data_IF_586861356529
#
_entry.id   IF_586861356529
#
_cell.length_a   1.000
_cell.length_b   1.000
_cell.length_c   1.000
_cell.angle_alpha   90.00
_cell.angle_beta   90.00
_cell.angle_gamma   90.00
#
_symmetry.space_group_name_H-M   'P 1'
#
loop_
_entity.id
_entity.type
_entity.pdbx_description
1 polymer ?
#
# COMPACT_ATOMS: atom_id res chain seq x y z
N UNK A 1 -5.16 -0.81 -5.25
CA UNK A 1 -4.49 0.53 -5.64
C UNK A 1 -4.52 1.87 -5.51
N UNK A 2 -3.98 2.87 -6.24
CA UNK A 2 -3.93 4.27 -5.46
C UNK A 2 -3.88 5.48 -6.54
N UNK A 3 -3.43 6.84 -6.34
CA UNK A 3 -3.11 7.35 -7.08
C UNK A 3 -4.25 8.43 -7.05
N UNK A 4 -4.88 8.76 -5.79
CA UNK A 4 -5.82 9.79 -5.77
C UNK A 4 -5.47 10.91 -5.59
N UNK A 5 -5.67 12.21 -6.45
CA UNK A 5 -5.14 13.55 -5.88
C UNK A 5 -5.66 14.19 -4.77
N UNK A 6 -4.67 14.79 -4.09
CA UNK A 6 -5.32 15.76 -3.08
C UNK A 6 -6.04 16.46 -2.89
N UNK A 7 -6.11 17.02 -4.26
CA UNK A 7 -7.61 18.51 -4.69
C UNK A 7 -8.72 17.29 -4.81
N UNK A 8 -8.96 16.53 -4.96
CA UNK A 8 -10.22 15.45 -4.62
C UNK A 8 -10.84 16.40 -3.69
N UNK A 9 -12.14 16.59 -3.66
CA UNK A 9 -13.05 17.21 -2.27
C UNK A 9 -11.93 17.54 -1.18
N UNK A 10 -11.06 18.18 -1.55
CA UNK A 10 -10.38 18.91 -0.56
C UNK A 10 -9.34 18.10 0.16
N UNK A 11 -8.98 16.80 -0.23
CA UNK A 11 -8.09 16.05 0.56
C UNK A 11 -8.77 15.16 1.35
N UNK A 12 -9.83 15.22 1.45
CA UNK A 12 -10.57 14.39 2.36
C UNK A 12 -12.11 13.66 1.29
N UNK A 13 -11.91 12.83 0.45
CA UNK A 13 -12.89 12.09 -0.33
C UNK A 13 -14.00 11.53 0.69
N UNK A 14 -15.10 11.24 0.64
CA UNK A 14 -16.10 10.36 1.81
C UNK A 14 -16.13 9.36 0.42
N UNK A 15 -16.03 8.25 2.02
CA UNK A 15 -16.66 6.27 1.15
C UNK A 15 -17.94 6.50 -0.01
N UNK A 16 -18.76 7.34 0.39
CA UNK A 16 -19.90 7.38 -0.04
C UNK A 16 -20.12 7.02 -2.05
N UNK A 17 -18.65 7.66 -2.25
CA UNK A 17 -18.00 8.12 -3.50
C UNK A 17 -17.88 6.62 -4.32
N UNK A 18 -17.08 5.65 -3.25
CA UNK A 18 -16.56 4.65 -3.60
C UNK A 18 -17.74 3.40 -3.55
N UNK A 19 -18.51 3.73 -2.41
CA UNK A 19 -19.54 2.96 -2.04
C UNK A 19 -20.89 3.23 -3.48
N UNK A 20 -20.88 4.50 -4.29
CA UNK A 20 -21.76 4.31 -5.49
C UNK A 20 -21.32 3.69 -6.22
N UNK A 21 -20.01 2.83 -6.69
CA UNK A 21 -19.49 2.21 -7.49
C UNK A 21 -19.03 0.58 -7.33
N UNK A 22 -18.96 0.70 -5.86
CA UNK A 22 -18.14 -0.95 -5.78
C UNK A 22 -18.83 -1.15 -3.93
N UNK A 23 -19.76 -1.15 -3.77
CA UNK A 23 -20.34 -1.17 -1.87
C UNK A 23 -20.39 -3.05 -1.54
N UNK A 24 -19.85 -4.02 -2.88
CA UNK A 24 -19.85 -5.35 -1.83
C UNK A 24 -18.77 -5.79 -1.64
N UNK A 25 -17.65 -4.97 -1.91
CA UNK A 25 -16.61 -5.83 -1.66
C UNK A 25 -15.57 -4.29 -0.85
N UNK A 26 -14.31 -4.32 -0.48
CA UNK A 26 -13.61 -3.47 0.07
C UNK A 26 -12.77 -3.13 -0.81
N UNK A 27 -12.80 -1.77 -0.73
CA UNK A 27 -11.72 -0.58 -1.50
C UNK A 27 -11.21 -0.23 -0.35
N UNK A 28 -9.41 -0.06 -0.58
CA UNK A 28 -8.44 0.77 0.04
C UNK A 28 -7.83 1.31 -1.33
N UNK A 29 -7.27 2.96 -1.60
CA UNK A 29 -7.04 3.48 -2.52
C UNK A 29 -6.05 4.37 -1.64
N UNK A 30 -4.24 4.55 -1.93
CA UNK A 30 -3.66 5.62 -1.71
C UNK A 30 -3.92 6.80 -2.45
N UNK A 31 -3.57 8.03 -1.65
CA UNK A 31 -3.11 8.90 -2.06
C UNK A 31 -2.04 9.30 -3.12
N UNK A 32 -1.89 10.09 -3.90
CA UNK A 32 -0.50 10.25 -4.72
C UNK A 32 0.60 10.25 -4.29
N UNK A 33 0.53 10.98 -2.81
CA UNK A 33 1.95 11.17 -1.78
C UNK A 33 2.36 9.90 -1.21
N UNK A 34 1.40 9.49 -1.14
CA UNK A 34 1.37 8.29 -0.22
C UNK A 34 1.17 8.24 1.30
N UNK A 35 0.28 9.32 2.05
CA UNK A 35 0.29 9.73 3.44
C UNK A 35 -1.27 9.91 3.33
N UNK A 36 -2.00 9.79 2.68
CA UNK A 36 -3.66 9.04 3.17
C UNK A 36 -4.12 8.18 2.37
N UNK A 37 -5.22 7.13 2.80
CA UNK A 37 -6.04 6.24 2.38
C UNK A 37 -7.39 6.50 1.94
N UNK A 38 -8.02 6.20 1.33
CA UNK A 38 -9.38 6.64 1.12
C UNK A 38 -9.51 4.81 0.81
N UNK A 39 -10.93 4.87 1.52
CA UNK A 39 -12.06 3.47 1.94
C UNK A 39 -13.63 3.75 1.69
N UNK A 40 -13.80 2.42 1.19
CA UNK A 40 -15.31 3.03 1.47
C UNK A 40 -15.89 2.09 2.84
N UNK A 41 -17.31 1.96 2.74
CA UNK A 41 -17.57 1.53 3.94
C UNK A 41 -17.43 0.17 4.32
N UNK A 42 -17.37 -0.97 3.46
CA UNK A 42 -16.92 -2.65 3.68
C UNK A 42 -15.48 -2.21 3.84
N UNK A 43 -14.92 -1.73 3.53
CA UNK A 43 -13.34 -1.78 4.02
C UNK A 43 -13.08 -1.27 5.43
N UNK A 44 -13.64 0.06 5.86
CA UNK A 44 -14.10 0.12 7.33
C UNK A 44 -14.82 -0.76 8.17
N UNK A 45 -15.97 -1.57 7.34
CA UNK A 45 -16.02 -2.56 8.57
C UNK A 45 -15.81 -3.70 8.71
N UNK A 46 -14.99 -4.51 7.61
CA UNK A 46 -13.92 -5.22 8.02
C UNK A 46 -12.79 -4.93 8.89
N UNK A 47 -12.02 -3.18 8.51
CA UNK A 47 -11.15 -3.04 9.73
C UNK A 47 -11.60 -3.06 10.63
N UNK A 48 -13.15 -2.78 11.17
CA UNK A 48 -14.22 -2.35 12.52
C UNK A 48 -13.87 -1.29 12.91
N UNK A 49 -13.20 -0.34 11.69
CA UNK A 49 -13.51 0.97 11.93
C UNK A 49 -14.84 1.91 12.29
N UNK A 50 -14.89 2.45 13.53
CA UNK A 50 -16.27 3.22 13.94
C UNK A 50 -15.95 4.23 14.14
N UNK A 51 -16.96 5.04 14.60
CA UNK A 51 -16.60 6.37 15.66
C UNK A 51 -16.21 6.22 16.71
N UNK A 52 -16.40 4.85 17.59
CA UNK A 52 -15.43 4.73 18.87
C UNK A 52 -13.97 4.34 18.91
N UNK A 53 -13.80 4.51 17.63
CA UNK A 53 -12.28 3.72 17.13
C UNK A 53 -10.74 4.70 17.34
N UNK A 54 -10.79 4.98 18.20
CA UNK A 54 -9.12 5.73 18.28
C UNK A 54 -7.74 6.00 17.44
N UNK A 55 -7.78 7.16 17.44
CA UNK A 55 -7.04 7.70 16.19
C UNK A 55 -5.61 6.64 16.89
N UNK A 56 -4.93 6.18 15.89
CA UNK A 56 -3.80 5.37 16.11
C UNK A 56 -2.42 6.22 16.39
N UNK A 57 -1.33 6.37 16.89
CA UNK A 57 -0.04 6.92 17.36
C UNK A 57 0.40 7.22 15.60
N UNK A 58 0.60 8.84 16.03
CA UNK A 58 1.13 9.84 14.34
C UNK A 58 -0.35 9.10 13.29
N UNK A 59 -1.61 8.56 13.55
CA UNK A 59 -2.43 8.70 12.52
C UNK A 59 -3.64 9.14 12.86
N UNK A 60 -4.74 9.59 11.90
CA UNK A 60 -5.62 10.12 12.09
C UNK A 60 -7.01 9.99 11.04
N UNK A 61 -8.10 9.15 11.70
CA UNK A 61 -8.96 8.73 11.29
C UNK A 61 -10.31 10.32 10.76
N UNK A 62 -10.05 10.72 9.66
CA UNK A 62 -11.43 11.62 9.10
C UNK A 62 -12.50 11.48 9.86
N UNK A 63 -13.09 12.25 10.34
CA UNK A 63 -14.69 12.31 10.71
C UNK A 63 -15.57 12.93 10.25
N UNK A 64 -16.65 12.84 10.09
CA UNK A 64 -18.27 13.50 9.89
C UNK A 64 -17.95 14.81 11.12
N UNK A 65 -17.84 15.94 11.50
CA UNK A 65 -18.22 16.82 12.44
C UNK A 65 -19.15 16.68 13.24
N UNK A 66 -20.46 16.51 12.92
CA UNK A 66 -21.95 16.35 13.01
C UNK A 66 -21.99 14.76 13.72
N UNK A 67 -21.52 13.93 13.48
CA UNK A 67 -22.03 12.48 13.31
C UNK A 67 -20.68 11.97 14.72
N UNK A 68 -19.75 12.29 13.92
CA UNK A 68 -18.31 11.91 14.75
C UNK A 68 -18.23 10.34 13.62
N UNK A 69 -19.11 9.96 12.83
CA UNK A 69 -18.25 8.58 12.22
C UNK A 69 -17.08 8.62 10.71
N UNK A 70 -16.57 7.63 10.04
CA UNK A 70 -15.25 7.73 9.90
C UNK A 70 -16.13 8.05 8.47
N UNK A 71 -15.46 9.31 7.56
CA UNK A 71 -15.30 9.95 6.16
C UNK A 71 -15.31 8.50 5.28
N UNK A 72 -14.29 7.92 5.56
CA UNK A 72 -13.63 7.04 4.44
C UNK A 72 -12.43 7.16 4.36
N UNK A 73 -11.61 8.61 4.79
CA UNK A 73 -10.64 9.18 4.76
C UNK A 73 -9.58 8.49 6.52
N UNK A 74 -8.28 8.48 5.75
CA UNK A 74 -7.41 8.09 6.65
C UNK A 74 -6.21 8.58 6.20
N UNK A 75 -5.28 9.05 7.56
CA UNK A 75 -4.04 9.98 7.46
C UNK A 75 -3.28 8.69 7.99
N UNK A 76 -1.54 8.95 7.04
CA UNK A 76 -1.09 8.12 8.05
C UNK A 76 -0.91 7.00 8.54
N UNK A 77 -0.38 6.99 9.95
CA UNK A 77 -0.33 5.48 10.19
C UNK A 77 -1.96 5.47 10.82
N UNK A 78 -3.38 5.90 10.46
CA UNK A 78 -4.70 5.35 10.56
C UNK A 78 -4.84 4.42 9.23
N UNK A 79 -4.25 4.30 7.95
CA UNK A 79 -4.23 3.25 6.73
C UNK A 79 -3.83 1.68 7.27
N UNK A 80 -3.07 1.72 8.87
CA UNK A 80 -2.43 0.31 9.04
C UNK A 80 -3.46 0.03 9.30
N UNK A 81 -4.58 0.38 9.77
CA UNK A 81 -5.57 -0.03 10.32
C UNK A 81 -6.82 -1.48 9.24
N UNK A 82 -6.25 -0.77 8.15
CA UNK A 82 -6.91 -1.47 7.00
C UNK A 82 -5.98 -2.26 6.21
N UNK A 83 -4.83 -1.92 5.91
CA UNK A 83 -3.89 -2.74 5.11
C UNK A 83 -3.26 -3.82 5.99
N UNK A 84 -3.61 -4.16 7.49
CA UNK A 84 -3.05 -5.20 8.43
C UNK A 84 -4.24 -6.43 7.99
N UNK A 85 -5.25 -5.57 7.01
CA UNK A 85 -6.59 -6.65 6.63
C UNK A 85 -6.69 -7.28 5.29
N UNK A 86 -5.56 -6.52 4.73
CA UNK A 86 -5.79 -6.70 3.13
C UNK A 86 -4.54 -8.61 2.91
N UNK A 87 -5.13 -9.58 2.34
CA UNK A 87 -4.29 -10.24 1.95
C UNK A 87 -2.85 -10.29 1.58
N UNK A 88 -2.16 -10.95 1.89
CA UNK A 88 -0.36 -10.76 1.73
C UNK A 88 -0.60 -11.74 0.39
N UNK A 89 0.29 -10.71 -0.26
CA UNK A 89 0.86 -11.90 -1.96
C UNK A 89 1.00 -12.72 -1.59
N UNK A 90 1.08 -13.95 -2.66
CA UNK A 90 2.09 -15.07 -2.56
C UNK A 90 3.28 -14.82 -3.39
N UNK A 91 4.08 -15.45 -3.23
CA UNK A 91 5.77 -15.84 -3.44
C UNK A 91 4.99 -15.69 -5.12
N UNK A 92 4.22 -16.30 -5.47
CA UNK A 92 4.08 -16.54 -6.86
C UNK A 92 3.58 -15.24 -7.31
N UNK A 93 2.55 -14.50 -6.68
CA UNK A 93 2.30 -13.19 -7.35
C UNK A 93 3.29 -12.21 -7.00
N UNK A 94 4.52 -12.03 -6.48
CA UNK A 94 5.64 -11.25 -6.43
C UNK A 94 6.65 -11.58 -7.63
N UNK A 95 6.77 -12.98 -8.17
CA UNK A 95 7.40 -13.30 -9.13
C UNK A 95 6.83 -13.07 -10.19
N UNK A 96 5.71 -13.12 -10.53
CA UNK A 96 4.55 -12.73 -11.75
C UNK A 96 4.90 -10.79 -11.69
N UNK A 97 4.72 -10.40 -10.38
CA UNK A 97 4.30 -9.21 -10.38
C UNK A 97 5.98 -8.69 -10.80
N UNK A 98 7.20 -9.10 -10.44
CA UNK A 98 8.24 -9.14 -11.35
C UNK A 98 8.37 -8.82 -12.19
N UNK A 99 8.35 -10.06 -13.04
CA UNK A 99 8.33 -10.59 -15.03
C UNK A 99 7.86 -9.35 -15.35
N UNK A 100 6.57 -9.20 -14.68
CA UNK A 100 5.83 -7.81 -15.47
C UNK A 100 6.38 -6.61 -15.65
N UNK A 101 6.67 -6.61 -14.65
CA UNK A 101 7.81 -5.13 -14.05
C UNK A 101 9.17 -4.76 -14.88
N UNK A 102 9.69 -6.12 -14.36
CA UNK A 102 11.02 -6.01 -16.17
C UNK A 102 10.78 -6.20 -17.42
N UNK A 103 9.08 -6.52 -17.97
CA UNK A 103 8.87 -6.37 -19.00
C UNK A 103 8.85 -5.30 -19.79
N UNK A 104 8.03 -4.35 -18.79
CA UNK A 104 7.46 -2.84 -19.24
C UNK A 104 8.98 -2.36 -19.16
N UNK A 105 9.73 -2.11 -18.30
CA UNK A 105 11.31 -1.32 -18.13
C UNK A 105 12.17 -1.70 -19.30
N UNK A 106 12.16 -3.04 -19.77
CA UNK A 106 12.96 -3.75 -20.90
C UNK A 106 12.09 -2.72 -22.86
N UNK A 107 10.78 -2.64 -22.10
CA UNK A 107 10.12 -1.71 -23.25
C UNK A 107 10.66 -0.86 -23.13
N UNK A 108 10.46 0.43 -22.64
CA UNK A 108 11.14 1.36 -22.13
C UNK A 108 12.90 1.83 -22.21
N UNK A 109 13.42 0.41 -22.69
CA UNK A 109 15.03 0.43 -22.68
C UNK A 109 15.48 0.75 -21.39
N UNK A 110 14.83 0.53 -20.64
CA UNK A 110 15.60 0.68 -18.80
C UNK A 110 16.31 -0.87 -18.85
N UNK A 111 17.69 -0.81 -18.66
CA UNK A 111 18.18 -1.75 -17.84
C UNK A 111 19.01 -1.97 -16.53
N UNK A 112 18.85 -0.72 -15.83
CA UNK A 112 18.98 -0.96 -14.14
C UNK A 112 17.86 -0.54 -13.90
N UNK A 113 17.46 -0.77 -12.50
CA UNK A 113 16.30 0.27 -11.73
C UNK A 113 17.37 0.11 -10.10
N UNK A 114 16.84 0.58 -9.32
CA UNK A 114 16.76 0.98 -7.50
C UNK A 114 15.43 0.68 -7.22
N UNK A 115 15.36 -0.49 -6.55
CA UNK A 115 14.35 -0.52 -5.65
C UNK A 115 14.36 0.30 -4.45
N UNK A 116 13.62 1.24 -3.98
CA UNK A 116 13.81 1.85 -2.94
C UNK A 116 13.47 1.08 -1.53
N UNK A 117 12.73 -0.14 -1.45
CA UNK A 117 11.98 -0.48 -0.36
C UNK A 117 11.32 -1.76 -0.36
N UNK A 118 12.83 -2.39 -0.31
CA UNK A 118 12.76 -4.29 -0.60
C UNK A 118 12.17 -4.73 0.95
N UNK A 119 11.78 -6.00 1.12
CA UNK A 119 11.07 -6.85 1.94
C UNK A 119 11.77 -7.74 2.23
N UNK A 120 12.04 -8.98 2.67
CA UNK A 120 12.12 -10.27 2.09
C UNK A 120 11.69 -10.66 1.16
N UNK A 121 9.68 -10.77 0.88
CA UNK A 121 9.55 -11.26 -0.15
C UNK A 121 10.00 -10.66 -1.31
N UNK A 122 10.81 -9.60 -1.85
CA UNK A 122 10.92 -9.11 -2.59
C UNK A 122 12.23 -9.94 -2.96
N UNK A 123 13.00 -9.66 -2.02
CA UNK A 123 14.20 -10.26 -1.81
C UNK A 123 14.05 -11.54 -2.42
N UNK A 124 13.18 -12.69 -2.21
CA UNK A 124 13.34 -14.29 -2.70
C UNK A 124 12.89 -14.33 -3.89
N UNK A 125 12.28 -13.03 -4.63
CA UNK A 125 11.54 -13.32 -5.56
C UNK A 125 12.47 -12.79 -6.57
N UNK A 126 13.44 -12.11 -6.07
CA UNK A 126 14.44 -11.00 -7.17
C UNK A 126 15.74 -12.58 -6.88
N UNK A 127 15.89 -13.41 -6.12
CA UNK A 127 16.98 -14.37 -5.89
C UNK A 127 16.55 -15.41 -6.41
N UNK A 128 15.47 -15.60 -6.90
CA UNK A 128 14.51 -16.97 -7.75
C UNK A 128 15.06 -16.98 -8.99
N UNK A 129 14.49 -15.96 -9.70
CA UNK A 129 14.37 -14.99 -10.91
C UNK A 129 15.75 -14.87 -11.51
N UNK A 130 16.61 -14.29 -10.73
CA UNK A 130 18.23 -14.35 -11.25
C UNK A 130 18.82 -15.99 -10.95
N UNK A 131 18.38 -16.61 -10.03
CA UNK A 131 19.00 -18.37 -10.41
C UNK A 131 18.46 -19.02 -11.20
N UNK A 132 17.31 -18.55 -12.05
CA UNK A 132 16.68 -18.96 -13.26
C UNK A 132 17.42 -18.46 -14.46
N UNK A 133 17.80 -17.28 -14.37
CA UNK A 133 18.31 -16.58 -15.44
C UNK A 133 17.67 -15.84 -16.27
N UNK A 134 16.40 -15.51 -15.47
CA UNK A 134 14.89 -14.79 -15.77
C UNK A 134 15.66 -12.97 -15.75
N UNK A 135 16.26 -12.81 -14.59
CA UNK A 135 16.25 -11.57 -14.51
C UNK A 135 16.92 -10.94 -15.28
N UNK A 136 16.69 -9.54 -16.50
CA UNK A 136 16.57 -8.99 -17.20
C UNK A 136 17.35 -7.70 -17.25
N UNK A 137 16.83 -7.18 -15.65
CA UNK A 137 17.22 -5.71 -15.33
C UNK A 137 17.89 -5.82 -14.00
N UNK A 138 18.91 -5.37 -14.39
CA UNK A 138 20.20 -4.77 -13.18
C UNK A 138 19.37 -4.11 -11.90
N UNK A 139 19.44 -5.14 -10.77
CA UNK A 139 18.18 -4.47 -10.30
C UNK A 139 19.62 -3.97 -8.58
N UNK A 140 19.06 -2.84 -8.23
CA UNK A 140 20.17 -2.76 -6.50
C UNK A 140 19.12 -2.47 -5.50
N UNK A 141 18.55 -3.55 -4.76
CA UNK A 141 17.84 -3.35 -3.81
C UNK A 141 18.14 -3.05 -2.52
N UNK A 142 17.30 -1.81 -2.16
CA UNK A 142 17.29 -0.74 -0.77
C UNK A 142 16.14 -1.87 -0.08
N UNK A 143 17.36 -2.50 1.56
CA UNK A 143 16.60 -2.82 2.28
C UNK A 143 15.88 -1.76 3.36
N UNK A 144 14.64 -2.33 4.19
CA UNK A 144 14.28 -1.40 4.93
C UNK A 144 14.85 -1.63 6.51
N UNK A 145 15.28 0.01 6.66
CA UNK A 145 15.83 -0.33 8.05
C UNK A 145 15.15 0.20 9.36
N UNK A 146 14.62 -1.05 10.11
CA UNK A 146 14.02 -0.87 11.21
C UNK A 146 15.12 -0.47 12.79
N UNK A 147 14.82 0.56 13.06
CA UNK A 147 15.86 1.13 14.18
C UNK A 147 15.08 0.52 15.22
N UNK A 148 14.13 -0.03 15.67
CA UNK A 148 13.92 -0.82 16.61
C UNK A 148 14.51 -2.08 16.98
N UNK A 149 14.69 -3.46 15.59
CA UNK A 149 15.46 -4.00 15.81
C UNK A 149 17.31 -3.59 15.64
N UNK A 150 18.01 -2.93 15.62
CA UNK A 150 19.23 -2.20 15.84
C UNK A 150 19.26 -2.61 14.94
N UNK A 151 21.39 -3.38 14.81
CA UNK A 151 21.97 -3.12 13.71
C UNK A 151 22.15 -4.84 13.39
N UNK A 152 21.64 -6.03 14.52
CA UNK A 152 21.45 -6.93 13.56
C UNK A 152 20.53 -7.71 12.34
N UNK A 153 20.24 -7.31 11.95
CA UNK A 153 19.36 -6.45 10.73
C UNK A 153 20.13 -6.34 9.17
N UNK A 154 21.31 -5.77 9.82
CA UNK A 154 22.00 -5.77 8.70
C UNK A 154 22.98 -7.09 8.39
N UNK A 155 23.30 -6.91 7.10
CA UNK A 155 23.78 -8.33 7.22
C UNK A 155 25.19 -8.21 6.68
#
# INVERSE_FOLDING_TARGET
>A
GGGWPLTMQGGNPGKELLDKIVADRPVFLDSFDGHSSWCNSKALEIAGINKETPDPPRGRIERDPATGEPTGTLREAAGRLVIVKIPLYTHEEYVAGLRRGQEMANRFGITSVQEARVTDQHMNAFAEMDKSGELTVRTVAAMGFDAAKGMPQIP
#
